data_IF_979310244995
#
_entry.id   IF_979310244995
#
_cell.length_a   1.000
_cell.length_b   1.000
_cell.length_c   1.000
_cell.angle_alpha   90.00
_cell.angle_beta   90.00
_cell.angle_gamma   90.00
#
_symmetry.space_group_name_H-M   'P 1'
#
loop_
_entity.id
_entity.type
_entity.pdbx_description
1 polymer ?
#
# COMPACT_ATOMS: atom_id res chain seq x y z
N UNK A 1 1.29 14.78 -0.91
CA UNK A 1 -0.26 14.55 -1.03
C UNK A 1 0.12 14.78 -2.67
N UNK A 2 -0.96 14.11 -3.01
CA UNK A 2 -1.79 13.86 -4.63
C UNK A 2 -2.86 14.20 -4.38
N UNK A 3 -3.18 15.66 -4.81
CA UNK A 3 -4.54 15.99 -5.33
C UNK A 3 -5.09 16.56 -6.65
N UNK A 4 -6.81 16.71 -6.64
CA UNK A 4 -7.50 17.22 -7.70
C UNK A 4 -7.63 15.72 -9.05
N UNK A 5 -7.03 14.63 -8.40
CA UNK A 5 -6.76 13.55 -9.53
C UNK A 5 -8.23 13.71 -10.50
N UNK A 6 -7.78 13.65 -11.86
CA UNK A 6 -8.66 13.88 -13.15
C UNK A 6 -7.98 12.69 -14.06
N UNK A 7 -8.77 11.74 -14.66
CA UNK A 7 -8.36 11.30 -15.89
C UNK A 7 -9.38 12.16 -17.57
N UNK A 8 -8.38 12.35 -17.97
CA UNK A 8 -9.17 13.12 -19.57
C UNK A 8 -9.77 12.75 -20.26
N UNK A 9 -10.62 11.55 -20.29
CA UNK A 9 -11.63 10.69 -21.06
C UNK A 9 -11.48 11.65 -22.44
N UNK A 10 -11.06 11.61 -23.55
CA UNK A 10 -11.72 12.38 -24.73
C UNK A 10 -11.97 13.59 -24.97
N UNK A 11 -11.23 14.38 -24.15
CA UNK A 11 -11.50 15.56 -23.51
C UNK A 11 -11.88 16.21 -22.91
N UNK A 12 -12.75 15.58 -21.98
CA UNK A 12 -13.14 14.99 -20.72
C UNK A 12 -12.68 15.32 -19.87
N UNK A 13 -12.14 15.68 -18.45
CA UNK A 13 -11.64 15.75 -17.37
C UNK A 13 -12.72 15.17 -16.15
N UNK A 14 -12.39 13.66 -15.29
CA UNK A 14 -13.65 12.88 -15.13
C UNK A 14 -12.57 12.95 -13.89
N UNK A 15 -13.01 13.04 -12.76
CA UNK A 15 -12.60 12.98 -11.35
C UNK A 15 -12.39 11.72 -11.20
N UNK A 16 -11.15 11.17 -10.45
CA UNK A 16 -10.53 9.94 -9.86
C UNK A 16 -10.61 9.92 -8.22
N UNK A 17 -9.90 11.35 -7.48
CA UNK A 17 -9.32 10.93 -6.40
C UNK A 17 -9.18 12.61 -6.31
N UNK A 18 -9.87 13.29 -4.99
CA UNK A 18 -9.97 14.49 -4.51
C UNK A 18 -8.46 14.89 -3.68
N UNK A 19 -8.08 13.85 -3.10
CA UNK A 19 -6.76 13.58 -2.06
C UNK A 19 -6.33 12.29 -1.82
N UNK A 20 -5.32 11.66 -2.05
CA UNK A 20 -4.49 10.99 -1.82
C UNK A 20 -3.42 10.99 -0.93
N UNK A 21 -2.60 10.44 -0.09
CA UNK A 21 -1.77 10.86 1.22
C UNK A 21 -1.45 9.02 1.89
N UNK A 22 -0.31 8.68 2.46
CA UNK A 22 0.28 8.25 3.63
C UNK A 22 -1.09 9.22 4.72
N UNK A 23 -1.36 8.12 4.92
CA UNK A 23 -2.38 8.23 6.32
C UNK A 23 -1.92 7.90 7.58
N UNK A 24 -0.58 6.96 7.68
CA UNK A 24 0.03 7.04 8.70
C UNK A 24 0.46 5.60 8.68
N UNK A 25 1.84 5.09 9.38
CA UNK A 25 2.29 3.75 9.13
C UNK A 25 2.69 3.61 11.21
N UNK A 26 2.72 2.46 11.13
CA UNK A 26 2.92 1.89 12.93
C UNK A 26 4.62 0.49 12.01
N UNK A 27 5.59 0.75 13.25
CA UNK A 27 6.47 -0.72 13.36
C UNK A 27 6.61 -0.90 14.63
N UNK A 28 5.62 -2.36 14.60
CA UNK A 28 5.84 -2.82 16.15
C UNK A 28 6.21 -3.91 16.43
N UNK A 29 7.23 -4.20 17.48
CA UNK A 29 8.07 -5.31 17.92
C UNK A 29 6.96 -6.23 18.64
N UNK A 30 7.75 -7.65 18.40
CA UNK A 30 7.19 -8.75 19.10
C UNK A 30 7.56 -9.33 20.20
N UNK A 31 8.65 -8.40 20.87
CA UNK A 31 10.03 -8.93 21.79
C UNK A 31 9.28 -8.25 23.32
N UNK A 32 8.92 -9.06 24.66
CA UNK A 32 8.59 -8.90 25.98
C UNK A 32 9.65 -8.36 26.98
N UNK A 33 10.83 -8.48 26.12
CA UNK A 33 11.75 -7.65 27.37
C UNK A 33 11.92 -6.41 27.50
N UNK A 34 12.38 -5.71 28.53
CA UNK A 34 12.35 -4.70 29.08
C UNK A 34 13.30 -3.23 28.06
N UNK A 35 13.68 -3.87 26.99
CA UNK A 35 14.22 -2.96 26.32
C UNK A 35 13.30 -2.97 24.75
N UNK A 36 12.35 -3.60 24.74
CA UNK A 36 11.94 -3.76 23.60
C UNK A 36 9.90 -4.08 23.48
N UNK A 37 9.32 -3.99 24.89
CA UNK A 37 7.70 -4.55 24.98
C UNK A 37 6.71 -3.04 24.21
N UNK A 38 7.63 -1.82 24.62
CA UNK A 38 7.33 -0.77 24.08
C UNK A 38 7.14 -0.19 22.83
N UNK A 39 8.10 -0.84 22.07
CA UNK A 39 8.36 -0.21 20.90
C UNK A 39 7.34 -0.66 19.77
N UNK A 40 6.68 0.65 19.62
CA UNK A 40 5.70 0.36 18.42
C UNK A 40 5.86 1.84 17.98
N UNK A 41 6.77 1.89 16.31
CA UNK A 41 7.09 3.63 15.76
C UNK A 41 5.84 3.99 15.57
N UNK A 42 5.46 5.15 15.57
CA UNK A 42 4.12 5.66 14.75
C UNK A 42 5.17 6.69 13.51
N UNK A 43 6.35 6.48 13.16
CA UNK A 43 7.00 7.02 11.90
C UNK A 43 6.41 8.55 11.40
N UNK A 44 5.29 8.29 11.00
CA UNK A 44 4.54 9.70 10.37
C UNK A 44 4.14 10.59 11.76
N UNK A 45 3.46 10.20 12.99
CA UNK A 45 2.72 10.73 13.99
C UNK A 45 3.63 11.32 15.06
N UNK A 46 4.90 10.85 15.20
CA UNK A 46 5.46 10.94 16.50
C UNK A 46 6.54 11.55 16.26
N UNK A 47 7.37 11.11 14.97
CA UNK A 47 8.39 11.56 14.65
C UNK A 47 8.30 12.76 13.10
N UNK A 48 7.31 12.79 12.41
CA UNK A 48 7.04 14.13 11.04
C UNK A 48 8.00 13.61 9.62
N UNK A 49 7.86 12.12 9.11
CA UNK A 49 8.35 11.92 8.18
C UNK A 49 8.31 12.54 6.97
N UNK A 50 7.65 13.88 6.97
CA UNK A 50 7.54 14.93 6.17
C UNK A 50 9.44 15.54 6.42
N UNK A 51 9.47 16.02 7.49
CA UNK A 51 10.58 16.67 8.18
C UNK A 51 11.95 15.96 7.83
N UNK A 52 11.47 14.60 8.22
CA UNK A 52 12.46 13.74 7.74
C UNK A 52 12.82 12.80 6.45
N UNK A 53 12.26 14.06 5.49
CA UNK A 53 12.43 13.43 4.00
C UNK A 53 14.00 13.33 3.78
N UNK A 54 14.38 12.28 3.09
CA UNK A 54 15.89 11.94 3.01
C UNK A 54 16.20 12.67 1.42
N UNK A 55 17.18 13.15 1.07
CA UNK A 55 16.78 13.78 -0.10
C UNK A 55 17.40 12.87 -1.48
N UNK A 56 17.01 12.89 -2.44
CA UNK A 56 16.86 11.47 -3.37
C UNK A 56 18.46 11.76 -3.76
N UNK A 57 18.98 10.54 -3.67
CA UNK A 57 20.56 10.93 -4.67
C UNK A 57 20.17 10.11 -6.00
N UNK A 58 20.56 11.34 -6.68
CA UNK A 58 20.15 11.32 -8.26
C UNK A 58 21.25 10.11 -8.98
N UNK A 59 20.08 9.16 -9.78
CA UNK A 59 20.42 8.14 -10.69
C UNK A 59 20.67 6.32 -9.59
N UNK A 60 20.62 6.85 -8.52
CA UNK A 60 20.68 5.46 -7.58
C UNK A 60 19.08 5.52 -6.99
N UNK A 61 18.55 6.56 -6.04
CA UNK A 61 17.42 6.07 -5.25
C UNK A 61 16.02 6.77 -6.26
N UNK A 62 16.13 7.01 -7.31
CA UNK A 62 15.34 7.09 -8.59
C UNK A 62 16.64 7.18 -9.71
N UNK A 63 15.59 6.46 -11.14
CA UNK A 63 16.45 6.74 -12.13
C UNK A 63 16.94 7.83 -12.98
N UNK A 64 17.93 7.82 -14.05
CA UNK A 64 18.83 8.57 -14.48
C UNK A 64 18.15 9.97 -15.25
N UNK A 65 16.72 9.42 -15.69
CA UNK A 65 15.63 10.19 -16.42
C UNK A 65 15.00 11.14 -15.43
N UNK A 66 15.20 11.29 -13.99
CA UNK A 66 14.16 11.42 -12.97
C UNK A 66 14.18 12.87 -12.77
N UNK A 67 13.38 13.57 -12.76
CA UNK A 67 13.05 15.19 -12.57
C UNK A 67 13.14 15.30 -10.90
N UNK A 68 13.88 15.95 -10.41
CA UNK A 68 13.78 16.18 -8.93
C UNK A 68 13.42 17.40 -8.18
N UNK A 69 12.36 17.28 -7.40
CA UNK A 69 11.79 18.99 -7.24
C UNK A 69 12.04 18.98 -5.52
N UNK A 70 12.23 20.07 -5.46
CA UNK A 70 12.50 21.28 -3.76
C UNK A 70 11.31 20.82 -3.37
N UNK A 71 11.34 20.79 -2.18
CA UNK A 71 9.57 21.36 -1.24
C UNK A 71 10.08 22.08 -0.22
N UNK A 72 9.48 22.78 0.28
CA UNK A 72 9.60 23.78 1.41
C UNK A 72 8.49 23.35 2.54
N UNK A 73 9.15 23.26 3.69
CA UNK A 73 8.33 22.78 4.94
C UNK A 73 8.62 23.60 6.26
N UNK A 74 7.71 23.80 7.49
CA UNK A 74 8.11 24.52 8.76
C UNK A 74 9.53 23.63 9.16
N UNK A 75 10.20 24.56 10.00
CA UNK A 75 10.79 23.43 10.68
C UNK A 75 10.29 23.70 11.65
N UNK A 76 10.68 23.13 13.22
CA UNK A 76 10.50 23.07 14.55
C UNK A 76 10.35 24.31 15.50
N UNK A 77 10.89 25.25 14.78
CA UNK A 77 11.33 26.91 15.05
C UNK A 77 9.72 28.12 14.40
N UNK A 78 9.58 26.91 13.43
CA UNK A 78 8.53 27.78 12.44
C UNK A 78 9.17 28.75 10.88
N UNK A 79 10.66 27.96 10.92
CA UNK A 79 11.53 28.68 10.28
C UNK A 79 11.40 27.98 8.44
N UNK A 80 11.40 28.44 7.83
CA UNK A 80 10.75 27.66 6.34
C UNK A 80 12.69 26.93 6.15
N UNK A 81 12.36 25.55 6.21
CA UNK A 81 13.19 24.82 5.48
C UNK A 81 12.82 24.30 4.27
N UNK A 82 13.96 24.31 3.53
CA UNK A 82 14.08 23.67 1.79
C UNK A 82 14.65 22.31 1.85
N UNK A 83 13.86 21.83 1.55
CA UNK A 83 14.44 19.99 1.47
C UNK A 83 14.84 19.82 -0.27
N UNK A 84 15.86 19.74 -0.17
CA UNK A 84 16.33 19.96 -1.80
C UNK A 84 16.34 18.09 -1.97
N UNK A 85 15.65 17.96 -3.54
CA UNK A 85 15.41 16.97 -4.14
C UNK A 85 14.29 15.88 -2.99
N UNK A 86 13.29 16.94 -2.68
CA UNK A 86 12.51 16.06 -1.39
C UNK A 86 11.97 14.44 -2.37
N UNK A 87 11.34 14.96 -3.24
CA UNK A 87 10.40 14.26 -4.48
C UNK A 87 10.90 14.24 -5.83
N UNK A 88 11.13 12.36 -6.47
CA UNK A 88 11.08 12.46 -7.98
C UNK A 88 10.34 11.77 -8.64
N UNK A 89 10.21 12.28 -9.79
CA UNK A 89 8.96 12.03 -10.65
C UNK A 89 9.81 11.59 -11.96
N UNK A 90 9.70 10.69 -12.47
CA UNK A 90 10.15 9.97 -13.63
C UNK A 90 8.95 8.53 -14.36
N UNK A 91 9.16 8.95 -15.29
CA UNK A 91 8.41 7.37 -16.50
C UNK A 91 9.15 6.87 -16.35
N UNK A 92 8.98 5.79 -16.81
CA UNK A 92 9.21 4.59 -16.97
C UNK A 92 8.62 3.44 -17.95
N UNK A 93 9.36 2.37 -18.48
CA UNK A 93 9.15 1.38 -19.80
C UNK A 93 8.36 0.18 -18.56
N UNK A 94 7.39 -0.36 -18.97
CA UNK A 94 6.61 -1.54 -17.79
C UNK A 94 5.96 -2.59 -18.61
N UNK A 95 7.29 -2.65 -20.00
CA UNK A 95 6.44 -4.29 -20.21
C UNK A 95 5.43 -3.66 -21.36
N UNK A 96 5.14 -4.79 -21.85
CA UNK A 96 4.02 -4.18 -23.22
C UNK A 96 2.64 -4.04 -22.22
N UNK A 97 1.88 -2.98 -22.63
CA UNK A 97 0.39 -2.39 -22.35
C UNK A 97 -0.54 -3.56 -23.04
N UNK A 98 -0.50 -3.90 -24.06
CA UNK A 98 -1.24 -5.05 -24.51
C UNK A 98 -0.27 -5.65 -25.75
N UNK A 99 -1.18 -6.47 -25.77
CA UNK A 99 -0.18 -7.77 -27.43
C UNK A 99 -1.57 -8.87 -27.47
N UNK A 100 -1.17 -8.66 -28.57
CA UNK A 100 -2.12 -9.71 -29.59
C UNK A 100 -1.16 -10.30 -30.57
N UNK A 101 -0.89 -11.89 -31.02
CA UNK A 101 -0.37 -12.53 -31.69
C UNK A 101 -1.20 -13.26 -32.23
N UNK A 102 -2.14 -13.01 -33.55
CA UNK A 102 -3.19 -14.09 -34.02
C UNK A 102 -1.74 -14.80 -35.46
N UNK A 103 -2.50 -15.80 -35.50
CA UNK A 103 -1.71 -16.70 -36.38
C UNK A 103 -1.99 -16.29 -37.79
N UNK A 104 -0.65 -16.31 -38.31
CA UNK A 104 -1.17 -15.55 -40.17
C UNK A 104 -1.27 -14.08 -40.14
N UNK A 105 -1.53 -13.46 -39.10
CA UNK A 105 -1.52 -12.06 -38.74
C UNK A 105 -0.47 -10.99 -38.28
N UNK A 106 -0.31 -9.80 -38.80
CA UNK A 106 1.10 -8.99 -38.18
C UNK A 106 0.56 -8.77 -36.89
N UNK A 107 1.70 -8.86 -36.26
CA UNK A 107 1.83 -8.36 -34.48
C UNK A 107 0.92 -7.28 -34.23
N UNK A 108 0.42 -7.15 -33.14
CA UNK A 108 -0.32 -5.55 -32.51
C UNK A 108 0.32 -5.78 -31.22
N UNK A 109 1.24 -4.50 -30.39
CA UNK A 109 1.79 -4.43 -29.82
C UNK A 109 1.86 -3.20 -29.44
N UNK A 110 1.68 -2.52 -27.74
CA UNK A 110 1.78 -0.98 -27.55
C UNK A 110 2.97 -1.64 -26.52
N UNK A 111 3.93 -0.63 -25.85
CA UNK A 111 4.17 -0.40 -24.95
C UNK A 111 3.77 0.03 -23.97
N UNK A 112 3.82 -0.41 -22.18
CA UNK A 112 2.96 0.52 -21.18
C UNK A 112 4.19 1.58 -20.73
N UNK A 113 3.59 2.64 -20.48
CA UNK A 113 4.18 3.89 -19.59
C UNK A 113 3.52 4.09 -18.25
N UNK A 114 4.66 4.29 -17.42
CA UNK A 114 4.23 4.61 -15.96
C UNK A 114 5.08 6.02 -15.63
N UNK A 115 4.45 6.35 -14.86
CA UNK A 115 4.58 7.61 -14.49
C UNK A 115 4.53 7.79 -13.04
N UNK A 116 5.76 7.72 -12.47
CA UNK A 116 6.35 7.39 -10.92
C UNK A 116 6.29 8.68 -10.02
N UNK A 117 5.48 9.08 -9.12
CA UNK A 117 5.85 10.05 -7.96
C UNK A 117 6.86 9.72 -6.66
N UNK A 118 8.33 9.41 -6.87
CA UNK A 118 8.53 8.62 -5.75
C UNK A 118 9.02 9.89 -5.02
N UNK A 119 9.01 9.23 -2.93
CA UNK A 119 9.19 9.83 -2.03
C UNK A 119 9.98 9.04 -0.71
N UNK A 120 10.92 9.46 -0.35
CA UNK A 120 12.08 8.90 0.48
C UNK A 120 11.72 9.78 1.92
N UNK A 121 11.69 8.77 3.16
CA UNK A 121 11.60 9.27 4.55
C UNK A 121 12.65 8.34 5.19
N UNK A 122 13.65 8.72 6.30
CA UNK A 122 14.21 7.97 7.26
C UNK A 122 13.93 8.35 8.18
N UNK A 123 13.14 7.22 9.28
CA UNK A 123 13.44 7.80 10.74
C UNK A 123 13.98 6.64 11.64
N UNK A 124 15.02 7.03 11.66
CA UNK A 124 16.12 6.58 12.46
C UNK A 124 17.03 5.36 12.01
N UNK A 125 16.40 3.98 12.26
CA UNK A 125 17.16 3.56 11.29
C UNK A 125 16.94 2.64 10.31
N UNK A 126 15.63 3.45 9.73
CA UNK A 126 14.98 2.58 8.78
C UNK A 126 14.74 3.65 7.68
N UNK A 127 14.69 3.44 6.76
CA UNK A 127 14.17 3.58 5.43
C UNK A 127 12.82 3.41 4.09
N UNK A 128 12.28 4.13 3.94
CA UNK A 128 10.58 4.21 3.64
C UNK A 128 10.65 4.82 1.80
N UNK A 129 10.31 4.40 0.81
CA UNK A 129 10.33 4.72 -0.15
C UNK A 129 8.45 4.17 -0.80
N UNK A 130 8.31 5.55 -1.15
CA UNK A 130 6.69 5.69 -1.10
C UNK A 130 6.91 6.06 -3.03
N UNK A 131 6.26 5.00 -3.49
CA UNK A 131 5.84 5.23 -5.28
C UNK A 131 4.25 5.02 -5.33
N UNK A 132 3.91 6.43 -5.91
CA UNK A 132 2.58 6.77 -6.25
C UNK A 132 2.73 6.73 -7.85
N UNK A 133 2.18 5.44 -8.76
CA UNK A 133 2.24 4.77 -10.16
C UNK A 133 1.21 5.38 -10.87
N UNK A 134 1.17 5.75 -11.59
CA UNK A 134 0.02 6.71 -12.33
C UNK A 134 0.13 5.98 -13.85
N UNK A 135 -0.66 4.98 -14.28
CA UNK A 135 -0.82 4.39 -15.32
C UNK A 135 -1.48 4.80 -16.41
N UNK A 136 -0.85 5.09 -17.85
CA UNK A 136 -1.63 5.86 -19.05
C UNK A 136 -3.00 4.99 -18.97
N UNK A 137 -3.51 3.92 -18.77
CA UNK A 137 -4.70 3.07 -18.75
C UNK A 137 -5.99 3.60 -17.42
N UNK A 138 -5.41 4.46 -16.72
CA UNK A 138 -6.06 4.95 -15.55
C UNK A 138 -5.98 4.28 -13.95
N UNK A 139 -4.85 2.97 -14.05
CA UNK A 139 -4.91 2.60 -13.10
C UNK A 139 -3.45 3.38 -12.20
N UNK A 140 -3.83 3.50 -10.86
CA UNK A 140 -3.12 4.06 -10.05
C UNK A 140 -2.92 2.98 -8.97
N UNK A 141 -1.34 2.76 -8.86
CA UNK A 141 -0.14 1.92 -7.96
C UNK A 141 0.18 2.73 -6.67
N UNK A 142 -0.08 2.15 -5.91
CA UNK A 142 0.66 2.48 -4.57
C UNK A 142 1.86 1.67 -4.37
N UNK A 143 3.06 1.85 -4.31
CA UNK A 143 3.86 0.53 -3.53
C UNK A 143 4.66 1.48 -2.42
N UNK A 144 4.99 0.23 -1.56
CA UNK A 144 5.92 0.63 0.04
C UNK A 144 7.27 0.36 -0.04
N UNK A 145 8.19 0.61 -0.11
CA UNK A 145 9.78 -0.47 0.21
C UNK A 145 9.86 0.14 1.65
N UNK A 146 10.71 -1.06 2.06
CA UNK A 146 11.67 -0.11 2.93
C UNK A 146 12.96 -0.96 3.26
N UNK A 147 13.76 -0.17 3.08
CA UNK A 147 15.27 -0.53 3.52
C UNK A 147 16.02 0.24 4.75
N UNK A 148 17.23 0.28 4.37
CA UNK A 148 18.09 0.29 5.80
C UNK A 148 18.87 -0.21 6.83
N UNK A 149 18.71 -0.07 8.34
CA UNK A 149 19.56 -1.01 9.20
C UNK A 149 18.20 -1.74 10.10
N UNK A 150 18.51 -2.96 10.23
CA UNK A 150 17.36 -3.45 11.35
C UNK A 150 17.57 -2.83 12.72
N UNK A 151 16.70 -3.09 13.48
CA UNK A 151 16.86 -2.81 15.11
C UNK A 151 17.10 -4.40 15.37
N UNK A 152 18.54 -4.34 16.67
CA UNK A 152 18.89 -5.54 16.81
C UNK A 152 18.91 -5.89 18.22
N UNK A 153 18.73 -6.76 18.98
CA UNK A 153 19.41 -7.48 20.11
C UNK A 153 20.29 -8.20 20.41
N UNK A 154 21.03 -7.48 21.23
CA UNK A 154 22.50 -8.03 21.79
C UNK A 154 21.97 -9.30 22.69
N UNK A 155 22.51 -10.73 21.80
CA UNK A 155 22.49 -11.97 22.41
C UNK A 155 24.14 -12.49 22.81
N UNK A 156 24.13 -14.09 23.70
CA UNK A 156 24.81 -14.17 24.11
C UNK A 156 25.94 -15.27 22.97
N UNK A 157 24.74 -15.91 21.91
CA UNK A 157 25.06 -16.59 20.99
C UNK A 157 25.35 -16.23 20.32
N UNK A 158 26.70 -16.87 19.71
CA UNK A 158 27.45 -16.31 18.46
C UNK A 158 26.86 -17.37 17.13
N UNK A 159 26.19 -18.93 17.45
CA UNK A 159 25.92 -19.45 16.75
C UNK A 159 24.37 -20.03 17.21
N UNK A 160 23.79 -20.86 16.08
CA UNK A 160 22.81 -21.67 16.19
C UNK A 160 22.90 -22.71 17.42
N UNK A 161 24.57 -23.18 17.80
CA UNK A 161 24.90 -24.34 18.14
C UNK A 161 25.47 -24.10 19.90
N UNK A 162 25.38 -22.08 20.16
CA UNK A 162 25.55 -22.13 21.20
C UNK A 162 24.71 -22.27 22.66
N UNK A 163 24.69 -22.66 23.93
CA UNK A 163 23.98 -22.89 24.89
C UNK A 163 22.56 -21.92 24.54
N UNK A 164 22.34 -20.83 24.85
CA UNK A 164 21.67 -19.95 24.85
C UNK A 164 20.79 -19.14 23.77
N UNK A 165 20.98 -19.49 22.03
CA UNK A 165 20.75 -19.83 20.60
C UNK A 165 19.30 -19.78 20.69
N UNK A 166 18.75 -20.51 21.29
CA UNK A 166 17.35 -21.60 21.48
C UNK A 166 16.28 -19.78 21.96
N UNK A 167 16.85 -19.63 23.45
CA UNK A 167 15.93 -18.57 24.28
C UNK A 167 16.25 -17.48 23.19
N UNK A 168 17.39 -17.11 22.68
CA UNK A 168 18.27 -15.51 22.34
C UNK A 168 17.02 -15.22 20.86
N UNK A 169 16.90 -16.44 20.09
CA UNK A 169 15.91 -16.53 18.74
C UNK A 169 14.76 -16.70 18.77
N UNK A 170 14.07 -16.69 20.55
CA UNK A 170 12.54 -17.01 20.94
C UNK A 170 11.98 -15.64 20.20
N UNK A 171 11.91 -14.73 19.99
CA UNK A 171 11.48 -13.39 18.79
C UNK A 171 12.44 -12.63 17.63
N UNK A 172 13.41 -13.44 17.28
CA UNK A 172 13.65 -12.85 15.93
C UNK A 172 15.05 -14.04 15.80
N UNK A 173 15.80 -13.25 14.62
CA UNK A 173 16.57 -14.48 14.11
C UNK A 173 17.98 -14.12 14.06
N UNK A 174 18.95 -14.79 14.34
CA UNK A 174 20.03 -14.98 14.62
C UNK A 174 20.90 -14.20 13.58
N UNK A 175 20.97 -13.52 13.25
CA UNK A 175 21.62 -12.62 11.98
C UNK A 175 23.16 -12.47 11.60
N UNK A 176 23.91 -12.21 13.32
CA UNK A 176 25.27 -12.24 12.85
C UNK A 176 25.43 -12.61 14.32
N UNK A 177 27.17 -13.10 14.82
CA UNK A 177 27.25 -13.26 15.76
C UNK A 177 26.96 -12.35 17.00
N UNK A 178 26.19 -12.40 17.81
CA UNK A 178 26.12 -12.01 19.20
C UNK A 178 24.64 -11.14 18.64
N UNK A 179 23.69 -11.15 17.63
CA UNK A 179 22.85 -10.01 16.69
C UNK A 179 21.60 -11.15 16.61
N UNK A 180 21.08 -10.62 17.32
CA UNK A 180 19.16 -11.06 16.50
C UNK A 180 18.48 -9.96 16.07
N UNK A 181 18.10 -9.96 15.10
CA UNK A 181 16.63 -8.95 14.11
C UNK A 181 15.72 -9.28 14.47
N UNK A 182 14.78 -8.30 15.77
CA UNK A 182 14.09 -8.67 16.09
C UNK A 182 12.86 -8.80 15.15
N UNK A 183 12.25 -9.95 15.22
CA UNK A 183 10.52 -9.93 14.67
C UNK A 183 9.83 -8.66 15.04
N UNK A 184 9.47 -8.35 14.21
CA UNK A 184 8.58 -6.72 13.97
C UNK A 184 7.39 -6.93 12.67
N UNK A 185 6.65 -5.97 12.83
CA UNK A 185 5.52 -5.63 11.21
C UNK A 185 5.85 -4.26 10.63
N UNK A 186 5.75 -3.45 9.31
CA UNK A 186 5.60 -2.85 9.06
C UNK A 186 4.18 -3.00 8.10
N UNK A 187 4.08 -1.36 8.88
CA UNK A 187 2.19 -1.53 8.63
C UNK A 187 1.66 -0.57 8.01
N UNK A 188 1.31 -0.24 6.78
CA UNK A 188 1.01 1.34 6.14
C UNK A 188 -0.09 1.64 6.53
N UNK A 189 -0.61 2.76 6.35
CA UNK A 189 -2.12 2.96 6.04
C UNK A 189 -2.34 4.22 4.79
N UNK A 190 -3.00 4.21 4.06
CA UNK A 190 -3.06 5.03 2.42
C UNK A 190 -4.57 5.72 2.62
N UNK A 191 -4.93 7.21 3.53
CA UNK A 191 -5.87 7.86 3.24
C UNK A 191 -6.36 8.22 1.47
N UNK A 192 -7.09 7.33 0.89
CA UNK A 192 -7.67 7.98 -0.40
C UNK A 192 -8.70 8.54 -0.28
N UNK A 193 -9.10 9.47 -0.45
CA UNK A 193 -10.26 10.26 -0.96
C UNK A 193 -11.06 10.14 -2.30
N UNK A 194 -11.27 9.24 -2.85
CA UNK A 194 -11.99 8.85 -3.99
C UNK A 194 -13.20 9.48 -4.43
N UNK A 195 -13.44 10.18 -5.11
CA UNK A 195 -14.19 10.81 -5.88
C UNK A 195 -14.50 10.36 -7.30
N UNK A 196 -15.11 9.08 -7.47
CA UNK A 196 -15.18 8.55 -8.43
C UNK A 196 -15.91 8.56 -9.31
N UNK A 197 -15.59 9.31 -10.34
CA UNK A 197 -16.60 10.16 -11.28
C UNK A 197 -17.43 11.11 -11.22
N UNK A 198 -17.51 11.74 -9.46
CA UNK A 198 -18.49 12.60 -8.83
C UNK A 198 -18.48 12.22 -7.27
N UNK A 199 -19.05 13.04 -6.24
CA UNK A 199 -18.80 13.21 -4.74
C UNK A 199 -19.82 11.63 -4.07
N UNK A 200 -20.90 11.74 -4.80
CA UNK A 200 -21.61 10.48 -4.36
C UNK A 200 -21.36 9.08 -4.56
N UNK A 201 -20.54 8.34 -3.57
CA UNK A 201 -20.13 6.88 -4.63
C UNK A 201 -20.98 5.91 -3.02
N UNK A 202 -20.47 5.11 -3.33
CA UNK A 202 -21.22 3.50 -2.55
C UNK A 202 -19.94 2.55 -2.78
N UNK A 203 -19.57 1.71 -1.72
CA UNK A 203 -18.88 0.20 -1.48
C UNK A 203 -19.88 -0.72 -2.15
N UNK A 204 -19.38 -1.65 -2.82
CA UNK A 204 -19.69 -2.88 -3.40
C UNK A 204 -19.09 -3.92 -3.74
N UNK A 205 -19.78 -4.84 -2.53
CA UNK A 205 -18.62 -6.53 -3.02
C UNK A 205 -19.05 -6.76 -4.11
N UNK A 206 -18.32 -7.59 -4.47
CA UNK A 206 -18.65 -8.69 -5.88
C UNK A 206 -17.42 -9.68 -5.17
N UNK A 207 -18.18 -10.74 -5.14
CA UNK A 207 -17.43 -12.19 -4.58
C UNK A 207 -17.74 -13.36 -5.38
N UNK A 208 -16.34 -13.77 -6.09
CA UNK A 208 -16.59 -14.78 -7.03
C UNK A 208 -17.14 -15.89 -6.38
N UNK A 209 -17.67 -16.93 -7.05
CA UNK A 209 -18.27 -18.04 -6.51
C UNK A 209 -18.97 -19.26 -6.93
N UNK A 210 -18.51 -20.30 -6.82
CA UNK A 210 -19.14 -21.90 -7.44
C UNK A 210 -20.37 -21.93 -7.01
N UNK A 211 -21.08 -21.66 -7.84
CA UNK A 211 -22.58 -22.43 -7.90
C UNK A 211 -22.65 -23.72 -8.87
N UNK A 212 -24.36 -24.19 -8.32
CA UNK A 212 -24.50 -25.43 -9.24
C UNK A 212 -25.27 -25.35 -10.13
N UNK A 213 -25.08 -25.73 -11.53
CA UNK A 213 -25.61 -25.43 -12.69
C UNK A 213 -27.18 -25.95 -12.54
N UNK A 214 -27.86 -24.86 -13.16
CA UNK A 214 -29.23 -25.06 -13.25
C UNK A 214 -29.74 -24.76 -14.70
N UNK A 215 -28.70 -24.84 -15.64
CA UNK A 215 -28.86 -24.79 -17.05
C UNK A 215 -29.13 -25.90 -17.91
N UNK A 216 -28.74 -26.74 -17.16
CA UNK A 216 -28.53 -28.58 -17.97
C UNK A 216 -27.22 -28.80 -18.70
N UNK A 217 -27.17 -29.62 -19.33
CA UNK A 217 -25.87 -29.99 -20.03
C UNK A 217 -24.71 -30.68 -18.93
N UNK A 218 -23.85 -31.15 -19.71
CA UNK A 218 -22.74 -31.75 -18.63
C UNK A 218 -21.59 -31.00 -17.48
N UNK A 219 -21.96 -29.98 -17.67
CA UNK A 219 -21.69 -29.06 -16.37
C UNK A 219 -22.40 -29.19 -14.80
N UNK A 220 -21.73 -29.52 -13.78
CA UNK A 220 -22.13 -29.47 -12.23
C UNK A 220 -22.85 -28.22 -12.05
N UNK A 221 -21.28 -27.57 -12.06
CA UNK A 221 -21.26 -25.91 -11.86
C UNK A 221 -20.53 -24.86 -12.40
N UNK A 222 -21.15 -23.38 -12.08
CA UNK A 222 -21.12 -22.30 -12.80
C UNK A 222 -20.10 -21.40 -12.12
N UNK A 223 -19.27 -20.70 -12.30
CA UNK A 223 -18.52 -19.45 -11.86
C UNK A 223 -19.74 -18.11 -11.89
N UNK A 224 -19.87 -17.86 -10.73
CA UNK A 224 -20.63 -16.43 -10.65
C UNK A 224 -20.44 -15.55 -9.47
N UNK A 225 -21.30 -14.32 -8.96
CA UNK A 225 -20.59 -13.39 -8.57
C UNK A 225 -22.09 -13.00 -7.36
N UNK A 226 -21.46 -12.86 -6.15
CA UNK A 226 -22.46 -12.48 -5.24
C UNK A 226 -22.13 -11.20 -5.33
N UNK A 227 -23.21 -10.38 -5.47
CA UNK A 227 -23.25 -9.03 -5.85
C UNK A 227 -24.11 -8.19 -4.82
N UNK A 228 -23.41 -7.35 -3.69
CA UNK A 228 -24.46 -6.63 -2.77
C UNK A 228 -23.33 -5.33 -2.14
N UNK A 229 -24.22 -4.47 -1.86
CA UNK A 229 -23.66 -3.20 -0.90
C UNK A 229 -23.19 -3.11 0.26
N UNK A 230 -22.23 -2.60 0.91
CA UNK A 230 -21.69 -2.57 2.09
C UNK A 230 -22.36 -0.70 2.25
N UNK A 231 -23.25 -0.74 3.35
CA UNK A 231 -23.83 0.13 3.61
C UNK A 231 -23.54 1.21 4.46
N UNK A 232 -22.60 0.49 5.03
CA UNK A 232 -22.16 1.42 6.64
C UNK A 232 -20.73 1.02 7.06
N UNK A 233 -20.60 1.84 8.03
CA UNK A 233 -18.53 2.33 8.27
C UNK A 233 -18.03 0.88 8.99
N UNK A 234 -19.06 0.24 9.87
CA UNK A 234 -18.80 -0.87 10.27
C UNK A 234 -18.80 -1.82 9.68
N UNK A 235 -19.21 -2.22 8.98
CA UNK A 235 -19.14 -3.44 7.90
C UNK A 235 -17.88 -3.26 6.77
N UNK A 236 -17.91 -1.85 6.68
CA UNK A 236 -16.96 -1.55 5.82
C UNK A 236 -15.41 -1.68 6.00
N UNK A 237 -15.52 -1.38 7.77
CA UNK A 237 -14.07 -2.01 7.77
C UNK A 237 -13.52 -3.55 8.14
N UNK A 238 -13.12 -3.83 7.32
CA UNK A 238 -13.10 -5.12 6.56
C UNK A 238 -11.76 -5.73 6.56
N UNK A 239 -11.67 -7.24 6.91
CA UNK A 239 -10.46 -7.66 6.41
C UNK A 239 -10.35 -7.84 4.56
N UNK A 240 -9.38 -7.93 3.41
CA UNK A 240 -9.30 -7.85 2.45
C UNK A 240 -9.01 -9.67 2.07
N UNK A 241 -9.96 -10.10 1.03
CA UNK A 241 -9.72 -11.29 0.95
C UNK A 241 -9.15 -10.87 -0.67
N UNK A 242 -8.26 -11.17 -1.19
CA UNK A 242 -7.45 -10.83 -2.26
C UNK A 242 -8.42 -12.13 -3.57
N UNK A 243 -9.22 -12.48 -3.21
CA UNK A 243 -9.86 -13.21 -4.49
C UNK A 243 -11.21 -12.63 -4.65
N UNK A 244 -11.44 -12.06 -3.49
CA UNK A 244 -12.58 -11.26 -3.93
C UNK A 244 -12.25 -9.50 -4.16
N UNK A 245 -13.52 -9.12 -4.83
CA UNK A 245 -13.59 -7.84 -5.77
C UNK A 245 -14.21 -6.64 -4.56
N UNK A 246 -13.72 -5.41 -4.70
CA UNK A 246 -14.39 -4.29 -3.91
C UNK A 246 -14.43 -3.33 -4.32
N UNK A 247 -15.51 -2.66 -4.98
CA UNK A 247 -15.56 -1.25 -5.87
C UNK A 247 -15.99 -0.08 -4.72
N UNK A 248 -15.59 0.83 -5.06
CA UNK A 248 -16.48 2.21 -4.92
C UNK A 248 -16.32 2.76 -6.36
N UNK A 249 -18.22 2.64 -6.49
CA UNK A 249 -19.05 2.88 -7.29
C UNK A 249 -19.80 3.82 -7.11
N UNK A 250 -19.79 4.91 -8.22
CA UNK A 250 -20.86 6.25 -8.69
C UNK A 250 -22.21 5.47 -8.93
N UNK A 251 -23.10 5.25 -8.57
CA UNK A 251 -24.69 4.37 -8.97
C UNK A 251 -25.67 5.77 -9.76
N UNK A 252 -24.74 6.91 -10.24
CA UNK A 252 -25.48 8.01 -11.02
C UNK A 252 -24.62 8.50 -11.85
N UNK A 253 -23.96 7.25 -12.76
CA UNK A 253 -23.00 7.43 -13.84
C UNK A 253 -22.88 6.22 -14.03
N UNK A 254 -23.11 5.76 -15.23
CA UNK A 254 -23.00 4.22 -15.98
C UNK A 254 -21.78 4.78 -17.20
N UNK A 255 -21.39 3.75 -17.35
CA UNK A 255 -20.37 3.48 -18.80
C UNK A 255 -21.76 3.13 -20.16
N UNK A 256 -20.98 2.83 -21.17
CA UNK A 256 -21.74 2.42 -22.18
C UNK A 256 -22.69 1.17 -22.49
N UNK A 257 -22.39 0.74 -21.04
CA UNK A 257 -23.00 -1.13 -21.03
C UNK A 257 -24.16 -0.38 -20.23
N UNK A 258 -24.37 0.38 -19.38
CA UNK A 258 -25.12 0.54 -18.44
C UNK A 258 -24.91 -0.28 -16.76
N UNK A 259 -23.35 -0.13 -16.55
CA UNK A 259 -22.52 -0.72 -15.57
C UNK A 259 -21.96 0.65 -14.66
N UNK A 260 -22.70 0.81 -13.32
CA UNK A 260 -21.97 2.15 -12.79
C UNK A 260 -20.27 2.09 -12.88
N UNK A 261 -19.99 3.23 -13.09
CA UNK A 261 -18.31 3.36 -13.18
C UNK A 261 -17.99 3.43 -11.89
N UNK A 262 -16.96 2.72 -11.81
CA UNK A 262 -16.47 2.13 -10.54
C UNK A 262 -14.42 2.52 -10.36
N UNK A 263 -13.97 2.06 -9.49
CA UNK A 263 -12.80 1.96 -9.28
C UNK A 263 -12.75 0.54 -8.29
N UNK A 264 -11.82 -0.37 -8.89
CA UNK A 264 -11.28 -1.67 -8.13
C UNK A 264 -10.47 -0.73 -6.67
N UNK A 265 -10.86 -1.68 -5.73
CA UNK A 265 -9.99 -1.24 -4.23
C UNK A 265 -9.33 -2.49 -4.08
N UNK A 266 -7.85 -2.48 -3.70
CA UNK A 266 -7.14 -3.75 -3.94
C UNK A 266 -5.80 -3.28 -3.17
N UNK A 267 -6.31 -3.51 -1.20
CA UNK A 267 -5.20 -2.84 -0.21
C UNK A 267 -3.77 -4.04 -0.14
N UNK A 268 -4.25 -5.18 -0.75
CA UNK A 268 -3.55 -5.69 -0.98
C UNK A 268 -3.16 -6.78 -2.48
N UNK A 269 -2.21 -6.02 -3.11
CA UNK A 269 -1.54 -6.48 -4.56
C UNK A 269 -0.63 -7.38 -5.13
N UNK A 270 0.29 -7.55 -3.63
CA UNK A 270 1.44 -8.28 -3.20
C UNK A 270 2.64 -7.74 -2.47
N UNK A 271 3.76 -8.50 -2.15
CA UNK A 271 4.60 -8.26 -1.11
C UNK A 271 6.01 -8.98 -1.67
N UNK A 272 7.17 -8.73 -1.20
CA UNK A 272 8.10 -9.70 -0.65
C UNK A 272 8.96 -10.05 0.59
N UNK A 273 7.89 -9.33 1.37
CA UNK A 273 8.55 -10.13 2.60
C UNK A 273 6.49 -11.17 3.08
N UNK A 274 6.94 -11.66 4.08
CA UNK A 274 5.34 -12.35 4.65
C UNK A 274 4.48 -11.79 5.05
N UNK A 275 3.08 -11.73 4.73
CA UNK A 275 2.49 -10.87 4.87
C UNK A 275 1.74 -10.43 6.17
N UNK A 276 1.45 -9.53 6.47
CA UNK A 276 0.74 -9.39 7.87
C UNK A 276 -0.67 -9.74 7.24
N UNK A 277 -1.44 -10.44 7.89
CA UNK A 277 -3.07 -11.15 7.99
C UNK A 277 -3.76 -10.02 8.91
N UNK A 278 -3.42 -9.41 9.42
CA UNK A 278 -3.46 -8.22 10.55
C UNK A 278 -2.50 -7.85 11.45
N UNK A 279 -2.72 -7.35 12.84
CA UNK A 279 -1.76 -6.86 14.06
C UNK A 279 -1.43 -8.67 14.36
N UNK A 280 -0.31 -8.36 14.55
CA UNK A 280 0.31 -9.79 15.63
C UNK A 280 0.11 -9.68 17.17
N UNK A 281 -0.85 -9.12 17.33
CA UNK A 281 -0.66 -8.62 19.08
C UNK A 281 -2.19 -9.68 19.64
N UNK A 282 -2.38 -9.83 20.34
CA UNK A 282 -3.47 -10.48 21.30
C UNK A 282 -4.51 -9.08 21.23
N UNK A 283 -5.73 -9.20 21.52
CA UNK A 283 -6.86 -8.53 21.74
C UNK A 283 -6.76 -7.45 22.39
N UNK A 284 -5.99 -7.85 23.75
CA UNK A 284 -6.16 -7.52 25.01
C UNK A 284 -4.52 -6.19 24.90
N UNK A 285 -4.09 -6.26 23.73
CA UNK A 285 -3.13 -5.41 24.09
C UNK A 285 -3.13 -4.41 24.02
N UNK A 286 -2.34 -2.97 24.96
CA UNK A 286 -2.42 -1.55 24.55
C UNK A 286 -2.64 -1.16 23.10
N UNK A 287 -1.51 -1.23 22.46
CA UNK A 287 -1.19 -1.41 21.20
C UNK A 287 -2.16 -1.66 19.90
N UNK A 288 -2.62 -2.77 20.35
CA UNK A 288 -4.07 -3.33 19.81
C UNK A 288 -4.98 -2.68 19.48
N UNK A 289 -5.27 -1.97 20.89
CA UNK A 289 -6.79 -1.30 21.13
C UNK A 289 -6.54 0.06 21.03
N UNK A 290 -5.19 1.07 20.91
CA UNK A 290 -4.74 2.09 20.47
C UNK A 290 -5.03 2.35 18.75
N UNK A 291 -4.91 1.40 17.77
CA UNK A 291 -4.41 1.21 16.52
C UNK A 291 -5.77 0.05 15.86
N UNK A 292 -6.88 0.58 16.05
CA UNK A 292 -7.68 -0.67 15.01
C UNK A 292 -7.04 -0.97 13.60
N UNK A 293 -6.91 -0.12 13.06
CA UNK A 293 -6.48 0.18 11.83
C UNK A 293 -5.39 -1.06 11.14
N UNK A 294 -4.43 -1.71 12.45
CA UNK A 294 -3.37 -2.43 11.95
C UNK A 294 -4.42 -3.67 11.63
N UNK A 295 -5.68 -3.97 12.24
CA UNK A 295 -6.05 -5.54 11.88
C UNK A 295 -7.17 -5.46 10.55
N UNK A 296 -7.61 -4.72 9.99
CA UNK A 296 -8.56 -4.82 8.98
C UNK A 296 -7.51 -3.74 7.84
N UNK A 297 -7.58 -4.52 6.58
CA UNK A 297 -7.35 -3.54 5.34
C UNK A 297 -7.65 -2.89 4.56
N UNK A 298 -9.05 -2.89 4.86
CA UNK A 298 -10.10 -1.96 3.97
C UNK A 298 -11.00 -1.31 5.09
N UNK A 299 -11.08 0.12 4.91
CA UNK A 299 -11.65 0.80 5.72
C UNK A 299 -12.56 1.85 4.56
N UNK A 300 -13.35 1.86 4.63
CA UNK A 300 -14.57 3.52 4.11
C UNK A 300 -14.76 4.33 5.11
N UNK A 301 -14.99 5.71 4.90
CA UNK A 301 -15.80 6.54 5.73
C UNK A 301 -16.47 7.45 5.07
N UNK A 302 -16.88 8.29 6.02
CA UNK A 302 -17.60 9.41 5.49
C UNK A 302 -16.74 10.18 5.17
N UNK A 303 -16.23 10.96 4.29
CA UNK A 303 -15.54 12.21 4.02
C UNK A 303 -15.49 13.45 5.01
#
# INVERSE_FOLDING_TARGET
MISTVTYNDNGTKRKVMYEGSLGGMIVPYGDPDIGWYFKAYLDSGDYGMGTLTSPIARGKDAPSNAVLLNETIADYTGVPMEIPRAIAVFERYAGPEYKHQEMGQPNVSTERRELVVRWISTVGNYDYIFDWIFHENGTIGIDAGATGIEAVKGVKAKTMHDETAKDDTRYGTLIDHNIVGTTHQHIYNFRLDLDVDGENNSLVAMDPVVKPNTAGGPRTSTMQVNQYNIGNEQDAAQKFDPGTIRLLSNLNKENRMGNPVSYQIIPYAGGTHPVAKGAQFAPDEWIYHRLSFMDKQLWVTRY
#
